data_IF_190207019992
#
_entry.id   IF_190207019992
#
_cell.length_a   1.000
_cell.length_b   1.000
_cell.length_c   1.000
_cell.angle_alpha   90.00
_cell.angle_beta   90.00
_cell.angle_gamma   90.00
#
_symmetry.space_group_name_H-M   'P 1'
#
loop_
_entity.id
_entity.type
_entity.pdbx_description
1 polymer ?
#
# COMPACT_ATOMS: atom_id res chain seq x y z
N UNK A 1 -13.88 -8.18 -16.43
CA UNK A 1 -13.16 -7.18 -15.56
C UNK A 1 -12.07 -7.64 -14.44
N UNK A 2 -11.43 -7.68 -14.54
CA UNK A 2 -10.96 -7.99 -13.19
C UNK A 2 -10.71 -6.55 -12.09
N UNK A 3 -10.98 -7.32 -10.66
CA UNK A 3 -12.06 -6.97 -9.30
C UNK A 3 -10.14 -6.57 -8.96
N UNK A 4 -9.52 -5.44 -8.44
CA UNK A 4 -8.39 -5.06 -7.45
C UNK A 4 -8.66 -5.25 -6.38
N UNK A 5 -7.86 -6.12 -5.38
CA UNK A 5 -7.91 -6.19 -4.17
C UNK A 5 -6.83 -5.27 -3.52
N UNK A 6 -6.98 -4.78 -2.69
CA UNK A 6 -6.07 -3.31 -2.37
C UNK A 6 -5.93 -3.71 -0.59
N UNK A 7 -4.51 -3.97 0.04
CA UNK A 7 -4.83 -3.97 1.25
C UNK A 7 -4.02 -2.60 1.44
N UNK A 8 -4.31 -2.06 2.70
CA UNK A 8 -4.34 -0.63 3.05
C UNK A 8 -3.74 -1.01 4.68
N UNK A 9 -2.08 -0.38 5.07
CA UNK A 9 -1.59 -0.54 6.01
C UNK A 9 -1.44 0.72 6.75
N UNK A 10 -2.22 1.12 7.70
CA UNK A 10 -1.80 2.25 8.31
C UNK A 10 -2.35 2.40 10.11
N UNK A 11 -1.64 2.90 10.77
CA UNK A 11 -1.90 2.84 12.05
C UNK A 11 -3.25 4.14 12.37
N UNK A 12 -3.52 4.73 11.93
CA UNK A 12 -4.25 6.01 12.53
C UNK A 12 -5.74 5.05 11.93
N UNK A 13 -6.27 4.88 12.46
CA UNK A 13 -8.18 4.45 12.20
C UNK A 13 -8.50 5.86 11.57
N UNK A 14 -8.58 7.06 11.26
CA UNK A 14 -9.14 8.19 10.42
C UNK A 14 -8.83 8.06 9.19
N UNK A 15 -7.32 7.51 8.75
CA UNK A 15 -7.02 7.33 7.52
C UNK A 15 -7.23 6.06 6.85
N UNK A 16 -7.60 5.08 7.80
CA UNK A 16 -8.18 3.63 7.14
C UNK A 16 -9.68 4.31 6.72
N UNK A 17 -10.19 5.06 7.58
CA UNK A 17 -11.66 4.84 7.17
C UNK A 17 -11.65 5.38 5.73
N UNK A 18 -11.30 6.81 5.94
CA UNK A 18 -10.70 7.84 4.72
C UNK A 18 -10.39 6.79 3.46
N UNK A 19 -9.33 5.75 3.60
CA UNK A 19 -9.56 5.55 2.58
C UNK A 19 -10.21 3.88 1.77
N UNK A 20 -10.71 3.61 2.98
CA UNK A 20 -11.95 2.80 2.45
C UNK A 20 -12.89 3.20 2.05
N UNK A 21 -13.26 4.82 2.29
CA UNK A 21 -14.48 5.53 1.69
C UNK A 21 -14.27 5.76 0.39
N UNK A 22 -12.25 6.05 -0.10
CA UNK A 22 -12.32 6.49 -1.77
C UNK A 22 -12.14 5.45 -2.20
N UNK A 23 -11.68 4.14 -1.67
CA UNK A 23 -11.64 3.21 -2.90
C UNK A 23 -13.17 2.31 -2.86
N UNK A 24 -13.80 2.54 -1.96
CA UNK A 24 -15.52 2.08 -2.68
C UNK A 24 -15.98 3.04 -3.51
N UNK A 25 -16.01 4.01 -4.24
CA UNK A 25 -15.78 5.06 -5.38
C UNK A 25 -15.26 4.06 -6.22
N UNK A 26 -14.58 3.03 -6.30
CA UNK A 26 -14.14 2.48 -7.84
C UNK A 26 -14.54 0.92 -7.16
N UNK A 27 -16.12 1.02 -8.58
CA UNK A 27 -16.77 -0.40 -8.21
C UNK A 27 -15.75 -2.09 -8.66
N UNK A 28 -14.63 -1.71 -9.21
CA UNK A 28 -13.96 -2.70 -9.42
C UNK A 28 -13.04 -2.88 -8.44
N UNK A 29 -12.91 -1.95 -7.14
CA UNK A 29 -11.78 -2.55 -5.92
C UNK A 29 -12.20 -3.07 -4.84
N UNK A 30 -11.84 -3.81 -4.21
CA UNK A 30 -12.14 -4.23 -2.72
C UNK A 30 -10.57 -3.82 -2.01
N UNK A 31 -11.36 -3.68 -0.59
CA UNK A 31 -10.21 -2.99 0.63
C UNK A 31 -10.39 -3.88 1.81
N UNK A 32 -8.81 -4.96 2.05
CA UNK A 32 -8.93 -5.36 3.39
C UNK A 32 -8.26 -4.47 3.87
N UNK A 33 -7.81 -4.15 5.36
CA UNK A 33 -7.21 -2.96 6.33
C UNK A 33 -6.43 -3.10 7.01
N UNK A 34 -5.23 -3.11 7.14
CA UNK A 34 -4.23 -4.00 8.73
C UNK A 34 -4.09 -2.04 9.35
N UNK A 35 -3.74 -2.41 10.95
CA UNK A 35 -3.74 -1.32 11.94
C UNK A 35 -2.07 -1.08 12.02
N UNK A 36 -1.46 -2.44 11.88
CA UNK A 36 0.06 -2.34 11.56
C UNK A 36 0.60 -2.91 10.81
N UNK A 37 2.27 -2.81 10.73
CA UNK A 37 3.33 -3.73 9.68
C UNK A 37 2.79 -5.59 10.57
N UNK A 38 2.64 -5.78 11.13
CA UNK A 38 2.67 -7.19 12.33
C UNK A 38 1.01 -7.84 11.55
N UNK A 39 -0.37 -6.88 11.78
CA UNK A 39 -1.08 -7.18 11.08
C UNK A 39 -1.33 -7.95 10.16
N UNK A 40 -0.30 -7.01 9.11
CA UNK A 40 -0.11 -7.03 7.22
C UNK A 40 0.30 -8.28 7.45
N UNK A 41 1.61 -8.27 8.01
CA UNK A 41 2.29 -9.63 7.83
C UNK A 41 1.38 -10.88 8.19
N UNK A 42 0.60 -10.54 8.98
CA UNK A 42 0.20 -12.15 9.48
C UNK A 42 -0.84 -12.28 8.93
N UNK A 43 -2.10 -11.44 8.20
CA UNK A 43 -2.83 -11.21 6.96
C UNK A 43 -1.91 -11.99 5.74
N UNK A 44 -1.38 -11.99 4.93
CA UNK A 44 -0.21 -12.28 4.11
C UNK A 44 -0.11 -14.02 4.15
N UNK A 45 0.62 -14.07 5.54
CA UNK A 45 1.10 -15.95 5.78
C UNK A 45 -0.71 -16.56 5.96
N UNK A 46 -1.93 -15.90 6.20
CA UNK A 46 -2.79 -16.74 6.09
C UNK A 46 -3.71 -16.58 4.99
N UNK A 47 -2.75 -16.35 3.74
CA UNK A 47 -3.37 -16.31 2.26
C UNK A 47 -4.14 -15.89 2.06
N UNK A 48 -4.11 -14.16 2.36
CA UNK A 48 -4.22 -13.04 1.95
C UNK A 48 -3.43 -12.44 0.56
N UNK A 49 -4.02 -12.51 -1.00
CA UNK A 49 -3.41 -12.35 -1.69
C UNK A 49 -4.01 -10.77 -2.79
N UNK A 50 -3.21 -9.90 -2.30
CA UNK A 50 -3.73 -8.66 -2.53
C UNK A 50 -2.88 -8.12 -3.94
N UNK A 51 -3.61 -7.41 -5.00
CA UNK A 51 -2.94 -7.35 -6.23
C UNK A 51 -1.89 -5.82 -5.84
N UNK A 52 -2.27 -5.74 -4.42
CA UNK A 52 -1.39 -4.39 -4.76
C UNK A 52 -1.32 -3.64 -3.23
N UNK A 53 -0.18 -3.66 -2.31
CA UNK A 53 -0.65 -3.02 -0.93
C UNK A 53 -0.47 -1.35 -0.71
N UNK A 54 -1.02 -0.62 -0.04
CA UNK A 54 -0.91 0.56 0.25
C UNK A 54 -0.32 0.98 1.94
N UNK A 55 0.95 1.30 1.87
CA UNK A 55 1.81 1.25 3.40
C UNK A 55 2.24 1.97 3.46
N UNK A 56 1.94 2.49 4.47
CA UNK A 56 2.64 3.91 5.48
C UNK A 56 3.75 3.46 5.95
N UNK A 57 4.37 4.82 5.49
CA UNK A 57 6.02 4.49 5.85
C UNK A 57 6.15 4.86 7.33
N UNK A 58 5.37 5.67 8.17
CA UNK A 58 6.24 6.04 9.61
C UNK A 58 4.36 5.55 10.43
N UNK A 59 4.54 4.32 10.84
CA UNK A 59 3.97 3.23 11.77
C UNK A 59 5.00 3.24 13.32
N UNK A 60 4.12 2.69 14.01
CA UNK A 60 5.17 2.10 15.26
C UNK A 60 5.47 1.02 15.50
N UNK A 61 6.43 0.25 16.26
CA UNK A 61 7.32 -0.89 16.27
C UNK A 61 7.76 -1.27 15.12
N UNK A 62 7.14 -1.59 13.74
CA UNK A 62 7.23 -1.84 12.17
C UNK A 62 6.88 -1.13 11.59
N UNK A 63 7.96 -0.07 11.11
CA UNK A 63 7.31 0.72 9.98
C UNK A 63 7.47 0.23 8.38
N UNK A 64 7.39 1.01 7.62
CA UNK A 64 6.82 0.67 6.03
C UNK A 64 7.94 -0.07 5.71
N UNK A 65 8.90 0.35 5.17
CA UNK A 65 10.35 -0.35 4.93
C UNK A 65 10.71 -1.71 5.58
N UNK A 66 10.26 -1.67 6.70
CA UNK A 66 10.85 -2.99 7.52
C UNK A 66 9.78 -4.24 7.54
N UNK A 67 8.69 -3.21 7.32
CA UNK A 67 7.61 -4.37 6.82
C UNK A 67 7.76 -4.66 5.46
N UNK A 68 7.99 -4.41 4.39
CA UNK A 68 8.17 -4.37 2.80
C UNK A 68 9.29 -5.54 3.03
N UNK A 69 10.72 -5.50 3.55
CA UNK A 69 11.62 -5.84 4.02
C UNK A 69 11.09 -7.47 4.31
N UNK A 70 10.17 -7.97 5.53
CA UNK A 70 9.81 -8.74 5.46
C UNK A 70 8.64 -9.28 4.71
N UNK A 71 7.77 -8.50 4.45
CA UNK A 71 6.72 -9.29 3.39
C UNK A 71 7.49 -9.87 2.01
N UNK A 72 8.64 -9.84 1.58
CA UNK A 72 9.63 -10.26 0.35
C UNK A 72 9.84 -11.29 0.56
N UNK A 73 9.92 -11.60 2.03
CA UNK A 73 10.58 -12.67 2.12
C UNK A 73 9.84 -14.28 2.15
N UNK A 74 8.02 -13.64 2.39
CA UNK A 74 7.15 -14.62 2.59
C UNK A 74 7.01 -15.11 1.15
N UNK A 75 6.72 -16.50 0.73
CA UNK A 75 6.39 -16.85 -0.05
C UNK A 75 5.36 -16.60 -0.70
N UNK A 76 5.51 -16.45 -2.10
CA UNK A 76 4.04 -15.68 -3.00
C UNK A 76 4.11 -14.22 -3.02
N UNK A 77 4.84 -13.59 -1.91
CA UNK A 77 4.69 -12.15 -1.98
C UNK A 77 6.36 -11.52 -2.42
N UNK A 78 7.21 -12.18 -3.10
CA UNK A 78 8.54 -11.81 -3.44
C UNK A 78 8.35 -10.42 -4.54
N UNK A 79 7.47 -10.27 -5.25
CA UNK A 79 6.91 -9.56 -6.03
C UNK A 79 5.38 -8.42 -5.92
N UNK A 80 4.75 -8.64 -4.98
CA UNK A 80 3.63 -8.21 -4.80
C UNK A 80 4.16 -6.54 -4.80
N UNK A 81 3.21 -6.03 -5.38
CA UNK A 81 3.57 -4.49 -6.04
C UNK A 81 3.14 -4.01 -4.47
N UNK A 82 4.07 -3.09 -3.91
CA UNK A 82 3.88 -2.11 -2.77
C UNK A 82 4.24 -0.68 -2.90
N UNK A 83 2.87 0.51 -2.47
CA UNK A 83 3.37 1.80 -2.76
C UNK A 83 3.13 1.95 -1.24
N UNK A 84 4.52 2.96 -1.20
CA UNK A 84 4.56 3.52 -0.04
C UNK A 84 3.64 4.89 -0.04
N UNK A 85 2.85 5.13 1.29
CA UNK A 85 2.12 6.36 1.73
C UNK A 85 3.22 7.17 2.57
N UNK A 86 3.28 8.59 2.59
CA UNK A 86 3.95 9.40 3.47
C UNK A 86 3.51 11.16 3.16
N UNK A 87 4.33 11.32 4.28
CA UNK A 87 3.86 12.52 4.48
C UNK A 87 5.11 13.91 3.78
N UNK A 88 5.75 12.67 3.59
CA UNK A 88 7.41 13.30 2.56
C UNK A 88 7.55 12.60 1.28
N UNK A 89 8.14 13.40 0.12
CA UNK A 89 7.99 12.82 -1.24
C UNK A 89 8.66 14.05 -1.71
N UNK A 90 9.75 14.16 -1.07
CA UNK A 90 10.83 15.08 -1.89
C UNK A 90 11.62 13.94 -2.96
N UNK A 91 12.33 14.37 -3.79
CA UNK A 91 12.75 13.49 -4.97
C UNK A 91 13.56 12.34 -4.52
N UNK A 92 15.00 12.93 -3.12
CA UNK A 92 15.78 12.01 -2.64
C UNK A 92 14.88 10.93 -1.69
N UNK A 93 13.77 11.20 -1.21
CA UNK A 93 12.88 10.06 -0.40
C UNK A 93 12.28 9.06 -1.09
N UNK A 94 11.74 10.21 -2.39
CA UNK A 94 10.88 9.01 -3.03
C UNK A 94 11.88 7.87 -3.83
N UNK A 95 13.03 8.25 -4.59
CA UNK A 95 13.79 7.58 -5.12
C UNK A 95 14.73 6.70 -4.14
N UNK A 96 14.80 6.65 -3.27
CA UNK A 96 15.02 5.76 -1.51
C UNK A 96 13.75 4.58 -1.85
N UNK A 97 12.39 5.13 -2.06
CA UNK A 97 11.44 3.98 -1.58
C UNK A 97 11.61 3.40 -2.70
N UNK A 98 11.32 3.70 -3.66
CA UNK A 98 11.61 2.99 -5.26
C UNK A 98 12.68 1.90 -5.19
N UNK A 99 14.40 2.23 -4.70
CA UNK A 99 14.99 1.66 -4.91
C UNK A 99 14.89 0.44 -3.91
N UNK A 100 13.77 0.96 -2.69
CA UNK A 100 13.39 -0.90 -2.11
C UNK A 100 12.47 -1.72 -2.78
N UNK A 101 12.23 -1.29 -3.46
CA UNK A 101 11.24 -1.95 -4.00
C UNK A 101 9.92 -1.81 -4.41
N UNK A 102 9.43 -0.05 -3.86
CA UNK A 102 8.16 0.08 -4.15
C UNK A 102 8.09 0.50 -5.40
N UNK A 103 6.66 0.20 -6.10
CA UNK A 103 6.31 1.25 -7.52
C UNK A 103 5.75 2.25 -7.40
N UNK A 104 5.29 2.84 -6.10
CA UNK A 104 5.09 4.43 -6.51
C UNK A 104 5.18 5.12 -4.78
N UNK A 105 4.66 5.87 -4.89
CA UNK A 105 4.78 6.77 -3.62
C UNK A 105 2.97 7.60 -4.08
N UNK A 106 2.69 7.52 -2.53
CA UNK A 106 1.76 8.67 -2.65
C UNK A 106 1.62 9.25 -1.41
N UNK A 107 1.21 10.75 -1.64
CA UNK A 107 1.69 11.65 -0.67
C UNK A 107 0.33 11.64 0.53
N UNK A 108 0.61 11.85 1.65
CA UNK A 108 -0.01 12.04 3.08
C UNK A 108 -0.29 13.92 3.14
N UNK A 109 -1.48 14.42 3.17
CA UNK A 109 -3.01 14.02 2.86
C UNK A 109 -3.20 14.05 1.82
N UNK A 110 -3.90 12.74 0.82
CA UNK A 110 -4.02 12.29 -0.29
C UNK A 110 -5.28 12.72 -0.32
N UNK A 111 -5.95 13.03 -1.79
CA UNK A 111 -7.00 12.94 -2.66
C UNK A 111 -8.01 11.86 -2.25
N UNK A 112 -8.97 12.28 -1.78
CA UNK A 112 -10.12 10.84 -1.86
C UNK A 112 -10.44 10.36 -2.82
N UNK A 113 -10.94 11.80 -3.08
CA UNK A 113 -11.22 11.39 -5.05
C UNK A 113 -10.62 10.93 -6.11
N UNK A 114 -9.02 11.06 -5.78
CA UNK A 114 -8.16 10.17 -6.46
C UNK A 114 -7.38 9.14 -6.60
N UNK A 115 -7.72 8.63 -4.87
CA UNK A 115 -6.77 7.87 -4.30
C UNK A 115 -6.61 6.63 -5.51
N UNK A 116 -7.95 6.08 -5.92
CA UNK A 116 -7.97 4.99 -6.76
C UNK A 116 -7.15 5.19 -7.94
N UNK A 117 -7.81 6.41 -8.79
CA UNK A 117 -6.67 6.49 -9.76
C UNK A 117 -5.26 6.91 -9.47
N UNK A 118 -4.79 6.74 -8.31
CA UNK A 118 -3.27 6.83 -8.23
C UNK A 118 -2.83 5.75 -7.94
N UNK A 119 -3.54 4.78 -7.21
CA UNK A 119 -3.06 3.04 -7.32
C UNK A 119 -3.54 2.98 -8.76
N UNK A 120 -3.91 2.89 -9.52
CA UNK A 120 -4.49 2.49 -10.78
C UNK A 120 -2.69 2.82 -12.44
N UNK A 121 -2.91 3.93 -11.95
CA UNK A 121 -1.77 4.83 -12.64
C UNK A 121 -0.50 4.10 -11.91
N UNK A 122 -0.22 4.06 -10.85
CA UNK A 122 1.30 2.99 -9.92
C UNK A 122 1.17 2.07 -10.83
N UNK A 123 0.18 0.54 -10.65
CA UNK A 123 0.36 -0.56 -11.32
C UNK A 123 0.51 -0.30 -12.91
N UNK A 124 -0.01 0.69 -13.22
CA UNK A 124 0.06 0.34 -14.81
C UNK A 124 1.49 1.02 -15.32
N UNK A 125 2.23 1.52 -14.52
CA UNK A 125 3.74 2.08 -14.88
C UNK A 125 4.31 1.22 -14.31
N UNK A 126 4.28 0.55 -13.41
CA UNK A 126 4.90 -0.65 -12.94
C UNK A 126 4.92 -1.87 -13.99
N UNK A 127 3.91 -1.96 -14.68
CA UNK A 127 3.54 -2.80 -15.70
C UNK A 127 4.45 -2.88 -16.71
N UNK A 128 5.29 -1.40 -17.31
CA UNK A 128 5.63 -1.43 -18.34
C UNK A 128 7.37 -1.31 -18.71
#
# INVERSE_FOLDING_TARGET
>A
MTRLHVLHVDDEPDIREVAALSLELDADMSLTSAASGGEALDLLQRDLRPDVILLDVMMPELDGPGTLAQLRELPGHERTPVIFMTARAQSSEVNRYIALGAIGVIVKPFDPMSLAASVRGALADAGR
#
